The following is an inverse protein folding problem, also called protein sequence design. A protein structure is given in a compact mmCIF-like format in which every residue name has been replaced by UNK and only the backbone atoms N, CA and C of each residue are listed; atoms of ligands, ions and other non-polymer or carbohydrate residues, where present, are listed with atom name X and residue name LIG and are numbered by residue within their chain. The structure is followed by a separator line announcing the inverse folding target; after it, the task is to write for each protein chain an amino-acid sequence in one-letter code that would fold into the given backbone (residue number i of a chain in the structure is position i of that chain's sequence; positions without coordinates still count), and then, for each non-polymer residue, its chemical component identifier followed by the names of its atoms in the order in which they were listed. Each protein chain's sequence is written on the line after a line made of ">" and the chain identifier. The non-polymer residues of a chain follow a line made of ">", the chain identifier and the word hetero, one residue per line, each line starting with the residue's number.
data_IF_196674905016
#
_entry.id   IF_196674905016
#
_cell.length_a   1.000
_cell.length_b   1.000
_cell.length_c   1.000
_cell.angle_alpha   90.00
_cell.angle_beta   90.00
_cell.angle_gamma   90.00
#
_symmetry.space_group_name_H-M   'P 1'
#
loop_
_entity.id
_entity.type
_entity.pdbx_description
1 polymer ?
#
# COMPACT_ATOMS: atom_id res chain seq x y z
N UNK A 1 -50.92 -74.15 -8.07
CA UNK A 1 -50.05 -73.28 -6.67
C UNK A 1 -49.72 -72.18 -6.95
N UNK A 2 -50.40 -71.61 -6.60
CA UNK A 2 -49.80 -69.68 -6.85
C UNK A 2 -48.82 -69.56 -5.80
N UNK A 3 -47.56 -68.84 -6.69
CA UNK A 3 -46.85 -67.76 -5.73
C UNK A 3 -46.80 -66.25 -6.07
N UNK A 4 -47.04 -65.69 -5.33
CA UNK A 4 -47.72 -64.16 -5.14
C UNK A 4 -46.12 -63.97 -5.02
N UNK A 5 -45.44 -62.61 -5.81
CA UNK A 5 -45.05 -61.83 -6.01
C UNK A 5 -44.87 -60.57 -5.62
N UNK A 6 -43.90 -60.13 -4.09
CA UNK A 6 -44.88 -58.96 -3.37
C UNK A 6 -43.99 -57.97 -3.86
N UNK A 7 -44.02 -57.00 -4.89
CA UNK A 7 -43.05 -55.66 -5.24
C UNK A 7 -43.27 -54.32 -3.90
N UNK A 8 -41.63 -54.77 -3.67
CA UNK A 8 -41.76 -53.36 -2.62
C UNK A 8 -41.56 -52.24 -3.55
N UNK A 9 -42.46 -51.59 -3.01
CA UNK A 9 -42.45 -50.11 -3.66
C UNK A 9 -41.30 -49.23 -2.97
N UNK A 10 -40.43 -49.03 -3.41
CA UNK A 10 -39.07 -47.75 -3.00
C UNK A 10 -39.75 -46.59 -2.83
N UNK A 11 -39.58 -45.99 -1.86
CA UNK A 11 -40.20 -44.49 -1.55
C UNK A 11 -39.11 -43.32 -2.01
N UNK A 12 -38.88 -43.23 -2.95
CA UNK A 12 -38.23 -41.87 -3.69
C UNK A 12 -38.23 -40.79 -3.23
N UNK A 13 -38.17 -40.34 -1.96
CA UNK A 13 -38.87 -39.10 -1.72
C UNK A 13 -37.88 -38.12 -0.56
N UNK A 14 -36.66 -38.82 -0.65
CA UNK A 14 -35.42 -38.24 0.19
C UNK A 14 -34.22 -38.12 -0.13
N UNK A 15 -34.37 -37.41 -1.51
CA UNK A 15 -32.86 -37.12 -1.88
C UNK A 15 -33.04 -35.70 -2.26
N UNK A 16 -34.05 -35.10 -2.19
CA UNK A 16 -33.94 -33.67 -2.52
C UNK A 16 -33.91 -32.92 -1.90
N UNK A 17 -34.05 -32.75 -0.49
CA UNK A 17 -33.64 -32.08 0.48
C UNK A 17 -31.54 -32.04 0.89
N UNK A 18 -31.23 -33.04 0.59
CA UNK A 18 -29.48 -32.70 0.56
C UNK A 18 -29.52 -32.59 -0.45
N UNK A 19 -29.78 -32.21 -1.65
CA UNK A 19 -29.06 -31.42 -2.85
C UNK A 19 -29.54 -30.09 -2.97
N UNK A 20 -30.32 -29.57 -2.46
CA UNK A 20 -30.16 -28.11 -2.06
C UNK A 20 -29.88 -27.86 -0.83
N UNK A 21 -29.25 -28.75 0.03
CA UNK A 21 -28.62 -27.93 1.29
C UNK A 21 -26.21 -27.94 0.42
N UNK A 22 -26.30 -28.59 -0.62
CA UNK A 22 -24.68 -28.72 -0.83
C UNK A 22 -25.11 -27.20 -1.85
N UNK A 23 -25.90 -27.22 -2.53
CA UNK A 23 -25.99 -25.91 -3.40
C UNK A 23 -26.27 -24.54 -2.77
N UNK A 24 -26.63 -24.28 -1.38
CA UNK A 24 -26.55 -23.18 -0.32
C UNK A 24 -25.12 -23.25 0.09
N UNK A 25 -24.04 -24.51 -0.07
CA UNK A 25 -23.13 -23.92 0.65
C UNK A 25 -22.32 -23.48 -0.11
N UNK A 26 -22.21 -23.72 -1.29
CA UNK A 26 -21.49 -23.11 -3.06
C UNK A 26 -21.70 -21.80 -2.99
N UNK A 27 -22.36 -20.63 -2.16
CA UNK A 27 -22.30 -19.53 -2.76
C UNK A 27 -22.38 -18.91 -1.43
N UNK A 28 -21.60 -19.06 -0.27
CA UNK A 28 -20.73 -18.07 0.69
C UNK A 28 -19.67 -17.09 -0.24
N UNK A 29 -19.80 -16.16 -0.31
CA UNK A 29 -19.39 -14.84 -1.12
C UNK A 29 -17.71 -15.33 -0.01
N UNK A 30 -16.60 -15.80 -0.77
CA UNK A 30 -15.77 -16.00 -0.26
C UNK A 30 -15.09 -14.62 0.45
N UNK A 31 -15.55 -13.91 2.01
CA UNK A 31 -14.93 -13.12 2.41
C UNK A 31 -13.63 -12.79 2.37
N UNK A 32 -13.28 -11.90 0.95
CA UNK A 32 -11.98 -11.67 1.05
C UNK A 32 -11.68 -10.92 2.36
N UNK A 33 -10.37 -11.39 3.10
CA UNK A 33 -10.17 -10.45 4.10
C UNK A 33 -9.66 -9.65 3.76
N UNK A 34 -9.89 -8.00 4.03
CA UNK A 34 -9.36 -7.01 3.95
C UNK A 34 -8.00 -6.96 4.26
N UNK A 35 -7.35 -7.55 5.29
CA UNK A 35 -5.70 -7.27 5.95
C UNK A 35 -4.94 -7.88 4.84
N UNK A 36 -5.54 -8.57 4.04
CA UNK A 36 -4.18 -9.55 3.19
C UNK A 36 -4.30 -8.64 2.10
N UNK A 37 -4.46 -7.58 2.04
CA UNK A 37 -4.12 -5.97 0.77
C UNK A 37 -3.52 -5.29 1.35
N UNK A 38 -2.60 -4.63 0.62
CA UNK A 38 -2.18 -3.10 0.75
C UNK A 38 -2.08 -2.22 0.01
N UNK A 39 -2.11 -0.72 0.01
CA UNK A 39 -2.16 0.10 -1.02
C UNK A 39 -0.69 0.91 -0.78
N UNK A 40 0.08 1.07 -1.70
CA UNK A 40 1.51 1.40 -1.33
C UNK A 40 1.41 2.35 -2.71
N UNK A 41 3.00 3.10 -3.14
CA UNK A 41 3.65 3.82 -3.84
C UNK A 41 4.04 2.87 -4.84
N UNK A 42 3.93 2.51 -5.90
CA UNK A 42 4.62 1.95 -6.75
C UNK A 42 4.98 2.51 -8.21
N UNK A 43 6.32 2.14 -8.90
CA UNK A 43 6.81 2.82 -9.84
C UNK A 43 5.76 2.34 -11.07
N UNK A 44 5.48 3.46 -11.99
CA UNK A 44 4.51 3.77 -12.93
C UNK A 44 4.98 2.51 -14.17
N UNK A 45 6.18 2.22 -14.54
CA UNK A 45 6.45 1.17 -15.34
C UNK A 45 6.47 -0.28 -15.27
N UNK A 46 6.09 -0.83 -13.45
CA UNK A 46 5.59 -2.09 -12.86
C UNK A 46 4.47 -2.07 -13.46
N UNK A 47 3.58 -1.38 -13.98
CA UNK A 47 2.03 -1.65 -14.65
C UNK A 47 1.28 -2.66 -14.09
N UNK A 48 1.47 -3.03 -12.37
CA UNK A 48 0.15 -3.02 -11.61
C UNK A 48 -0.66 -2.88 -11.80
N UNK A 49 -1.10 -4.02 -11.89
CA UNK A 49 -2.71 -4.57 -12.86
C UNK A 49 -3.97 -3.52 -12.09
N UNK A 50 -3.93 -3.42 -10.98
CA UNK A 50 -5.18 -2.77 -9.62
C UNK A 50 -4.51 -1.52 -9.24
N UNK A 51 -4.06 -0.47 -10.17
CA UNK A 51 -3.81 0.95 -10.13
C UNK A 51 -4.22 1.89 -9.79
N UNK A 52 -4.30 3.20 -9.14
CA UNK A 52 -4.79 4.93 -9.08
C UNK A 52 -3.95 5.60 -9.43
N UNK A 53 -3.68 6.47 -10.37
CA UNK A 53 -3.26 7.58 -10.85
C UNK A 53 -2.90 8.68 -9.73
N UNK A 54 -1.98 8.82 -9.20
CA UNK A 54 -1.49 10.48 -8.40
C UNK A 54 -1.86 11.56 -9.13
N UNK A 55 -2.20 12.83 -8.61
CA UNK A 55 -2.54 13.74 -9.05
C UNK A 55 -0.65 14.17 -9.31
N UNK A 56 -0.39 14.86 -10.60
CA UNK A 56 1.23 15.72 -10.95
C UNK A 56 1.96 14.94 -10.74
N UNK A 57 1.61 13.27 -10.73
CA UNK A 57 2.99 11.88 -11.38
C UNK A 57 3.50 11.58 -12.77
N UNK A 58 4.17 11.96 -13.45
CA UNK A 58 4.74 11.23 -14.56
C UNK A 58 5.25 9.62 -14.19
N UNK A 59 5.81 9.06 -12.73
CA UNK A 59 6.63 8.13 -12.63
C UNK A 59 5.82 7.38 -11.64
N UNK A 60 5.28 7.80 -10.97
CA UNK A 60 4.51 6.91 -9.82
C UNK A 60 3.13 7.18 -9.77
N UNK A 61 2.55 5.54 -8.96
CA UNK A 61 1.13 5.25 -8.96
C UNK A 61 1.08 4.71 -7.61
N UNK A 62 0.01 4.62 -6.88
CA UNK A 62 -0.47 4.08 -6.34
C UNK A 62 -1.34 2.51 -6.63
N UNK A 63 -0.71 1.40 -6.06
CA UNK A 63 -0.88 0.55 -6.45
C UNK A 63 -1.39 -0.55 -5.54
N UNK A 64 -2.52 -1.71 -5.20
CA UNK A 64 -2.98 -2.40 -4.74
C UNK A 64 -2.32 -3.66 -4.62
N UNK A 65 -1.51 -4.24 -3.64
CA UNK A 65 -0.80 -5.56 -3.62
C UNK A 65 -1.65 -6.61 -2.57
N UNK A 66 -1.20 -7.63 -2.93
CA UNK A 66 -1.83 -8.84 -1.87
C UNK A 66 -0.38 -9.14 -0.77
N UNK A 67 -0.30 -9.19 0.20
CA UNK A 67 0.77 -9.38 1.22
C UNK A 67 0.40 -11.00 1.64
N UNK A 68 1.59 -11.80 0.88
CA UNK A 68 1.59 -13.06 1.33
C UNK A 68 2.13 -13.47 2.49
N UNK A 69 3.41 -12.94 3.14
CA UNK A 69 3.81 -12.90 4.03
C UNK A 69 4.80 -11.63 4.40
N UNK A 70 5.87 -11.02 5.63
CA UNK A 70 5.69 -10.18 6.59
C UNK A 70 6.98 -8.92 5.21
N UNK A 71 7.73 -10.27 4.32
CA UNK A 71 8.59 -9.46 3.16
C UNK A 71 7.99 -9.62 1.60
N UNK A 72 7.14 -10.58 1.48
CA UNK A 72 6.52 -10.86 -0.23
C UNK A 72 5.39 -9.79 -0.16
N UNK A 73 5.16 -9.51 -1.35
CA UNK A 73 4.33 -8.49 -2.21
C UNK A 73 4.24 -9.01 -3.48
N UNK A 74 2.83 -9.40 -3.77
CA UNK A 74 2.10 -9.74 -5.17
C UNK A 74 1.47 -8.63 -5.62
N UNK A 75 1.18 -8.30 -6.61
CA UNK A 75 0.39 -7.18 -7.49
C UNK A 75 -1.10 -8.00 -7.10
N UNK A 76 -1.94 -7.05 -7.03
CA UNK A 76 -3.48 -7.48 -6.62
C UNK A 76 -3.89 -7.47 -7.88
N UNK A 77 -4.82 -8.25 -8.23
CA UNK A 77 -5.91 -7.90 -9.92
C UNK A 77 -6.78 -7.44 -9.60
N UNK A 78 -7.34 -6.65 -10.59
CA UNK A 78 -8.44 -6.37 -10.10
C UNK A 78 -9.70 -6.77 -10.02
N UNK A 79 -9.70 -8.18 -10.36
CA UNK A 79 -11.01 -9.01 -10.23
C UNK A 79 -11.19 -9.43 -8.87
N UNK A 80 -9.86 -9.09 -7.89
CA UNK A 80 -9.69 -9.67 -6.74
C UNK A 80 -10.20 -8.47 -5.77
N UNK A 81 -10.55 -7.47 -6.26
CA UNK A 81 -11.24 -6.09 -5.64
C UNK A 81 -11.93 -4.96 -6.26
N UNK A 82 -13.56 -5.99 -5.53
CA UNK A 82 -14.64 -5.06 -5.71
C UNK A 82 -14.52 -4.04 -5.25
N UNK A 83 -15.17 -2.78 -4.90
CA UNK A 83 -15.35 -1.71 -4.44
C UNK A 83 -15.73 -1.64 -2.62
N UNK A 84 -16.45 -2.98 -2.22
CA UNK A 84 -16.57 -2.96 -1.38
C UNK A 84 -15.00 -3.90 -1.09
N UNK A 85 -14.12 -4.32 -1.27
CA UNK A 85 -12.86 -4.97 -0.79
C UNK A 85 -12.30 -3.94 -1.01
N UNK A 86 -12.33 -3.12 -1.86
CA UNK A 86 -11.28 -1.81 -2.17
C UNK A 86 -11.07 -0.82 -0.79
N UNK A 87 -12.32 -0.41 -0.57
CA UNK A 87 -12.54 0.44 0.88
C UNK A 87 -12.22 -0.35 2.03
N UNK A 88 -12.68 -1.57 2.04
CA UNK A 88 -12.10 -2.43 3.18
C UNK A 88 -10.50 -2.32 3.49
N UNK A 89 -10.13 -2.76 2.03
CA UNK A 89 -8.74 -3.04 2.08
C UNK A 89 -7.87 -1.51 2.06
N UNK A 90 -8.44 -0.34 1.48
CA UNK A 90 -8.38 1.08 2.22
C UNK A 90 -7.75 1.59 3.47
N UNK A 91 -9.12 0.88 4.30
CA UNK A 91 -9.23 1.53 5.80
C UNK A 91 -8.31 0.74 6.53
N UNK A 92 -8.01 -0.59 6.00
CA UNK A 92 -6.96 -1.74 6.97
C UNK A 92 -5.63 -1.11 6.56
N UNK A 93 -5.68 -0.73 5.49
CA UNK A 93 -4.18 0.00 4.98
C UNK A 93 -3.60 1.14 6.13
N UNK A 94 -4.80 1.93 6.35
CA UNK A 94 -4.31 2.70 6.88
C UNK A 94 -3.98 2.40 8.47
N UNK A 95 -4.90 1.78 8.97
CA UNK A 95 -4.55 0.99 10.24
C UNK A 95 -3.09 0.13 10.38
N UNK A 96 -2.52 -0.24 9.54
CA UNK A 96 -1.43 -1.48 9.27
C UNK A 96 -0.15 0.01 9.10
N UNK A 97 -0.59 1.12 8.42
CA UNK A 97 0.65 2.65 8.20
C UNK A 97 0.79 2.93 9.36
N UNK A 98 -0.32 3.29 10.25
CA UNK A 98 -0.24 3.48 11.87
C UNK A 98 0.65 3.04 13.04
N UNK A 99 0.26 1.61 12.84
CA UNK A 99 1.12 0.62 13.85
C UNK A 99 2.33 0.76 13.38
N UNK A 100 2.43 0.74 11.87
CA UNK A 100 4.41 0.91 11.51
C UNK A 100 5.17 2.42 11.69
N UNK A 101 3.74 3.13 11.34
CA UNK A 101 4.75 4.65 12.02
C UNK A 101 4.98 4.51 12.99
N UNK A 102 4.07 3.98 14.19
CA UNK A 102 4.32 3.82 15.27
C UNK A 102 5.37 3.04 16.50
N UNK A 103 6.33 2.26 15.14
CA UNK A 103 6.92 1.76 15.71
C UNK A 103 8.53 1.78 14.99
N UNK A 104 8.55 2.72 14.47
CA UNK A 104 9.65 3.32 13.69
C UNK A 104 10.25 4.74 14.42
N UNK A 105 11.18 4.86 14.55
CA UNK A 105 12.10 5.71 15.06
C UNK A 105 12.80 6.44 13.97
N UNK A 106 12.57 7.67 13.55
CA UNK A 106 13.22 8.63 12.43
C UNK A 106 14.27 9.00 12.72
N UNK A 107 15.45 8.80 11.83
CA UNK A 107 16.70 9.42 11.85
C UNK A 107 16.88 10.83 11.49
N UNK A 108 17.05 11.71 12.58
CA UNK A 108 17.52 13.12 12.35
C UNK A 108 18.65 13.41 11.66
N UNK A 109 18.70 14.18 10.53
CA UNK A 109 19.63 14.32 9.49
C UNK A 109 19.97 15.80 10.10
N UNK A 110 20.92 16.21 9.97
CA UNK A 110 21.30 17.45 10.33
C UNK A 110 22.60 18.17 9.65
N UNK A 111 22.74 19.79 9.42
CA UNK A 111 23.76 19.99 8.68
C UNK A 111 25.04 20.57 9.34
N UNK A 112 26.00 21.42 8.67
CA UNK A 112 27.32 21.58 9.92
C UNK A 112 26.88 22.17 10.98
N UNK A 113 25.93 22.98 10.75
CA UNK A 113 25.26 24.09 11.75
C UNK A 113 24.47 23.81 13.08
N UNK A 114 24.06 22.02 13.22
CA UNK A 114 23.18 21.61 13.71
C UNK A 114 21.53 21.70 13.50
N UNK A 115 21.59 22.47 12.31
CA UNK A 115 20.23 22.12 11.50
C UNK A 115 19.35 21.30 11.21
N UNK A 116 18.33 20.60 11.41
CA UNK A 116 17.51 19.91 10.91
C UNK A 116 17.13 19.84 9.64
N UNK A 117 18.04 19.45 8.45
CA UNK A 117 17.62 19.69 6.88
C UNK A 117 16.70 18.38 6.63
N UNK A 118 16.65 16.94 7.07
CA UNK A 118 15.65 16.17 7.23
C UNK A 118 15.36 14.87 8.17
N UNK A 119 14.38 13.76 8.50
CA UNK A 119 13.98 13.07 8.91
C UNK A 119 14.10 12.13 8.05
N UNK A 120 14.59 10.62 8.27
CA UNK A 120 14.85 9.00 7.11
C UNK A 120 14.36 8.35 8.10
N UNK A 121 12.75 8.00 7.68
CA UNK A 121 12.55 6.70 7.58
C UNK A 121 13.06 5.33 7.33
N UNK A 122 13.32 4.36 8.02
CA UNK A 122 13.69 2.88 7.47
C UNK A 122 12.55 1.78 7.91
N UNK A 123 12.18 1.23 7.07
CA UNK A 123 12.06 -0.26 7.44
C UNK A 123 12.10 -1.82 6.74
N UNK A 124 12.29 -2.56 6.91
CA UNK A 124 12.42 -3.88 6.36
C UNK A 124 11.07 -4.28 5.80
N UNK A 125 9.43 -3.60 6.17
CA UNK A 125 8.33 -3.83 6.04
C UNK A 125 8.04 -3.29 4.55
N UNK A 126 8.03 -4.07 3.16
CA UNK A 126 7.74 -3.34 2.05
C UNK A 126 6.71 -2.44 2.08
N UNK A 127 6.17 -2.27 2.76
CA UNK A 127 4.53 -1.52 3.21
C UNK A 127 4.78 -0.36 3.19
N UNK A 128 6.43 -0.20 3.38
CA UNK A 128 6.46 1.58 4.33
C UNK A 128 6.06 2.80 3.71
N UNK A 129 5.35 2.55 2.40
CA UNK A 129 5.48 4.12 1.93
C UNK A 129 3.73 4.19 1.42
N UNK A 130 3.02 2.95 2.31
CA UNK A 130 1.84 3.46 2.72
C UNK A 130 1.43 4.79 3.53
N UNK A 131 2.70 4.40 4.34
CA UNK A 131 2.69 5.89 5.35
C UNK A 131 1.95 7.10 5.13
N UNK A 132 2.50 7.32 3.75
CA UNK A 132 2.51 8.46 3.48
C UNK A 132 0.97 9.47 2.87
N UNK A 133 -0.27 7.85 2.65
CA UNK A 133 -1.22 7.93 3.00
C UNK A 133 -2.31 8.06 4.44
N UNK A 134 -1.71 8.44 5.43
CA UNK A 134 -2.15 8.52 6.32
C UNK A 134 -2.26 10.38 6.22
N UNK A 135 -3.53 10.91 6.86
CA UNK A 135 -4.05 12.46 6.54
C UNK A 135 -3.19 13.19 7.84
N UNK A 136 -3.05 12.29 8.72
CA UNK A 136 -2.00 13.05 9.99
C UNK A 136 -0.80 13.07 10.15
N UNK A 137 -0.19 12.23 8.55
CA UNK A 137 1.11 12.53 8.50
C UNK A 137 1.78 13.53 8.47
N UNK A 138 1.45 15.32 7.72
CA UNK A 138 2.00 16.28 7.60
C UNK A 138 1.98 16.66 9.08
N UNK A 139 1.58 16.58 10.06
CA UNK A 139 1.36 17.21 11.36
C UNK A 139 2.45 16.95 12.52
N UNK A 140 2.35 15.21 11.88
CA UNK A 140 3.94 14.70 12.64
C UNK A 140 4.91 14.70 12.83
N UNK A 141 5.52 15.60 12.44
CA UNK A 141 6.91 16.21 12.57
C UNK A 141 6.83 17.41 12.43
N UNK A 142 5.62 18.17 12.24
CA UNK A 142 6.23 20.02 12.77
C UNK A 142 6.48 20.56 13.64
N UNK A 143 6.83 20.14 14.89
CA UNK A 143 7.74 20.58 15.83
C UNK A 143 9.27 20.03 15.57
N UNK A 144 9.58 19.32 14.79
CA UNK A 144 10.81 19.41 13.97
C UNK A 144 11.11 19.92 12.59
N UNK A 145 10.21 20.00 11.84
CA UNK A 145 10.38 20.37 10.48
C UNK A 145 9.70 20.86 10.03
N UNK A 146 9.04 22.12 10.78
CA UNK A 146 7.86 23.07 10.30
C UNK A 146 6.43 22.32 10.09
N UNK A 147 5.52 23.04 9.81
CA UNK A 147 4.19 22.67 9.13
C UNK A 147 3.96 21.55 8.19
N UNK A 148 5.01 22.27 7.39
CA UNK A 148 4.64 21.60 5.70
C UNK A 148 6.08 20.68 5.74
N UNK A 149 5.97 20.12 4.83
CA UNK A 149 7.20 19.00 4.62
C UNK A 149 7.24 18.44 2.77
N UNK A 150 7.82 18.15 1.91
CA UNK A 150 8.12 17.84 1.02
C UNK A 150 8.41 15.89 1.91
N UNK A 151 8.07 15.03 0.68
CA UNK A 151 8.97 13.62 1.04
C UNK A 151 9.28 13.23 -0.41
N UNK A 152 10.16 12.63 0.17
CA UNK A 152 10.84 11.45 -1.13
C UNK A 152 10.91 10.03 -0.45
N UNK A 153 10.65 9.20 -1.93
CA UNK A 153 10.52 7.43 -1.04
C UNK A 153 10.97 6.92 -2.36
N UNK A 154 13.14 6.92 -2.20
CA UNK A 154 13.42 6.48 -2.75
C UNK A 154 13.76 4.79 -3.86
N UNK A 155 12.78 3.98 -2.36
CA UNK A 155 12.97 3.07 -2.64
C UNK A 155 11.53 2.17 -1.42
N UNK A 156 11.15 1.04 -1.51
CA UNK A 156 10.28 0.42 -0.56
C UNK A 156 10.66 0.84 1.07
N UNK A 157 11.82 0.51 1.16
CA UNK A 157 12.50 0.71 2.47
C UNK A 157 13.27 2.15 3.38
N UNK A 158 12.53 3.35 2.50
CA UNK A 158 13.08 4.45 2.48
C UNK A 158 12.09 5.62 2.37
N UNK A 159 11.85 6.66 3.06
CA UNK A 159 10.84 7.49 2.82
C UNK A 159 11.62 8.87 3.98
N UNK A 160 12.15 10.10 3.29
CA UNK A 160 12.87 11.28 3.67
C UNK A 160 11.53 12.18 3.56
N UNK A 161 11.34 12.46 5.00
CA UNK A 161 10.92 14.07 5.33
C UNK A 161 11.54 15.26 5.00
N UNK A 162 11.34 16.17 4.38
CA UNK A 162 12.62 17.59 4.47
C UNK A 162 10.94 18.95 4.44
N UNK A 163 11.82 19.61 5.22
CA UNK A 163 11.30 20.81 5.70
C UNK A 163 10.95 21.45 4.02
N UNK A 164 10.06 22.03 4.18
CA UNK A 164 9.28 23.06 2.93
C UNK A 164 10.07 24.38 2.86
N UNK A 165 10.70 24.85 3.99
CA UNK A 165 11.75 26.04 4.01
C UNK A 165 13.14 26.07 4.06
N UNK A 166 13.22 24.59 3.71
CA UNK A 166 14.83 24.12 3.63
C UNK A 166 15.44 24.61 2.16
N UNK A 167 16.34 25.97 2.42
CA UNK A 167 16.71 26.54 1.58
C UNK A 167 17.43 25.63 -0.09
N UNK A 168 17.72 24.49 -0.26
CA UNK A 168 17.86 23.35 -1.02
C UNK A 168 17.62 21.94 -0.73
N UNK A 169 16.49 21.83 -1.03
CA UNK A 169 15.90 20.49 -1.57
C UNK A 169 17.05 19.43 -2.21
N UNK A 170 17.08 20.07 -3.51
CA UNK A 170 18.39 19.28 -4.31
C UNK A 170 19.23 19.03 -3.95
N UNK A 171 19.94 19.09 -2.63
CA UNK A 171 20.98 18.82 -2.55
C UNK A 171 20.86 17.52 -1.68
N UNK A 172 19.62 16.79 -1.74
CA UNK A 172 19.15 15.67 -1.85
C UNK A 172 19.40 14.81 -2.74
N UNK A 173 19.38 15.30 -3.70
CA UNK A 173 19.42 14.77 -5.19
C UNK A 173 20.30 13.43 -5.23
N UNK A 174 21.90 13.96 -4.76
CA UNK A 174 22.45 12.70 -5.11
C UNK A 174 22.27 11.38 -4.43
N UNK A 175 21.81 11.58 -3.01
CA UNK A 175 21.42 10.52 -1.97
C UNK A 175 20.10 9.63 -2.65
N UNK A 176 18.99 10.63 -3.26
CA UNK A 176 17.80 10.15 -3.30
C UNK A 176 18.47 9.25 -4.92
N UNK A 177 18.70 9.95 -6.02
CA UNK A 177 19.09 9.05 -6.82
C UNK A 177 20.44 7.62 -6.47
N UNK A 178 21.14 7.80 -5.86
CA UNK A 178 21.94 6.48 -5.35
C UNK A 178 21.19 5.67 -4.79
N UNK A 179 19.86 5.91 -3.78
CA UNK A 179 19.12 4.88 -3.35
C UNK A 179 18.22 4.44 -4.06
N UNK A 180 17.91 5.27 -5.01
CA UNK A 180 16.82 4.61 -6.35
C UNK A 180 17.33 3.97 -7.02
N UNK A 181 18.00 3.87 -7.62
CA UNK A 181 19.36 3.24 -8.86
C UNK A 181 20.07 1.44 -7.96
N UNK A 182 20.53 2.19 -6.64
CA UNK A 182 21.28 0.71 -6.14
C UNK A 182 20.23 -0.41 -5.47
N UNK A 183 18.31 -0.27 -5.16
CA UNK A 183 17.64 -0.97 -4.37
C UNK A 183 16.89 -1.68 -5.54
N UNK A 184 16.84 -3.05 -5.34
CA UNK A 184 16.41 -4.12 -6.35
C UNK A 184 14.48 -3.19 -6.08
N UNK A 185 14.27 -2.80 -4.94
CA UNK A 185 12.68 -2.54 -5.63
C UNK A 185 12.83 -0.30 -5.64
N UNK A 186 13.17 -0.17 -6.47
CA UNK A 186 13.09 1.00 -6.40
C UNK A 186 11.40 1.70 -6.61
N UNK A 187 11.26 3.41 -6.62
CA UNK A 187 10.27 3.64 -6.58
C UNK A 187 10.34 4.69 -7.33
N UNK A 188 10.57 5.88 -6.86
CA UNK A 188 10.43 7.35 -7.59
C UNK A 188 11.66 8.06 -7.42
N UNK A 189 11.69 9.30 -8.00
CA UNK A 189 12.50 10.41 -7.57
C UNK A 189 12.13 11.54 -7.71
N UNK A 190 10.14 11.23 -7.51
CA UNK A 190 9.32 12.63 -7.49
C UNK A 190 9.29 12.94 -6.05
N UNK A 191 9.34 14.55 -5.95
CA UNK A 191 9.08 14.97 -4.36
C UNK A 191 7.61 15.38 -4.28
N UNK A 192 7.27 14.36 -3.17
CA UNK A 192 5.85 14.14 -2.67
C UNK A 192 4.88 15.62 -1.76
N UNK A 193 3.73 15.77 -1.74
CA UNK A 193 3.46 16.78 -1.02
C UNK A 193 2.31 16.29 -0.08
N UNK A 194 1.61 16.50 0.99
CA UNK A 194 0.44 16.31 0.82
C UNK A 194 -0.21 17.61 1.48
N UNK A 195 -1.36 17.97 0.55
CA UNK A 195 -2.39 19.01 0.56
C UNK A 195 -3.96 18.68 0.53
N UNK A 196 -4.80 19.36 1.76
CA UNK A 196 -5.91 18.82 1.97
C UNK A 196 -5.98 17.33 2.63
N UNK A 197 -5.05 16.71 3.06
CA UNK A 197 -4.78 15.71 3.42
C UNK A 197 -4.86 14.35 2.31
N UNK A 198 -4.30 14.97 0.81
CA UNK A 198 -3.93 14.32 -0.16
C UNK A 198 -2.92 14.20 -0.60
N UNK A 199 -2.23 13.08 -0.47
CA UNK A 199 -0.57 12.96 -1.92
C UNK A 199 -0.69 13.43 -2.83
N UNK A 200 0.01 14.58 -3.52
CA UNK A 200 -0.07 14.64 -4.77
C UNK A 200 1.93 14.94 -5.04
N UNK A 201 2.18 14.86 -6.36
CA UNK A 201 3.86 15.31 -6.60
C UNK A 201 3.73 16.80 -6.60
N UNK A 202 5.08 16.93 -6.16
CA UNK A 202 5.08 18.82 -6.53
C UNK A 202 5.90 18.66 -7.38
N UNK A 203 7.32 18.22 -7.53
CA UNK A 203 8.32 18.35 -8.65
C UNK A 203 8.82 16.91 -8.62
N UNK A 204 10.36 17.26 -9.11
CA UNK A 204 11.12 15.60 -8.87
C UNK A 204 12.77 15.84 -8.47
N UNK A 205 13.56 15.05 -8.31
CA UNK A 205 14.99 15.75 -8.40
C UNK A 205 15.50 15.75 -9.62
N UNK A 206 16.46 16.52 -9.74
CA UNK A 206 17.56 17.14 -10.60
C UNK A 206 18.15 15.80 -10.77
N UNK A 207 18.65 15.18 -12.44
CA UNK A 207 19.67 13.81 -13.04
C UNK A 207 20.97 14.64 -12.94
N UNK A 208 21.30 16.05 -12.73
CA UNK A 208 22.20 16.90 -13.09
C UNK A 208 23.69 17.18 -12.05
N UNK A 209 24.12 15.26 -12.09
CA UNK A 209 25.19 15.07 -11.33
C UNK A 209 26.15 14.38 -12.11
#
# INVERSE_FOLDING_TARGET
>A
MLNRSTRGKINCKSNHRILALCLLLAALPLSMNADQFCLILDPYFYRSPARIPLQGTTQTVLAYYRILDAETLVPAKLQELNAAGQSAAARENLERARRLLATIKPEIIRDSNGVITALRLQSSDPTLSAILLLPELGNRYANLLGPDCYFAVPNRRTIFFLPRLATDIQSFAPLIHSLYHNDPWPISIEIFEIVNGKLRVHGQFNDDF
#
